data_IF_805755387542
#
_entry.id   IF_805755387542
#
_cell.length_a   1.000
_cell.length_b   1.000
_cell.length_c   1.000
_cell.angle_alpha   90.00
_cell.angle_beta   90.00
_cell.angle_gamma   90.00
#
_symmetry.space_group_name_H-M   'P 1'
#
loop_
_entity.id
_entity.type
_entity.pdbx_description
1 polymer ?
#
# COMPACT_ATOMS: atom_id res chain seq x y z
N UNK A 1 34.36 8.28 29.63
CA UNK A 1 33.52 8.55 28.38
C UNK A 1 33.93 7.57 27.59
N UNK A 2 32.65 7.10 26.90
CA UNK A 2 32.79 6.09 26.29
C UNK A 2 31.25 6.49 24.64
N UNK A 3 32.14 5.83 23.46
CA UNK A 3 31.25 6.00 22.14
C UNK A 3 30.85 5.40 21.83
N UNK A 4 29.85 5.29 20.97
CA UNK A 4 29.03 4.39 19.93
C UNK A 4 29.43 4.20 18.50
N UNK A 5 29.94 3.70 18.40
CA UNK A 5 30.32 3.20 16.50
C UNK A 5 29.72 2.32 15.73
N UNK A 6 29.53 2.04 14.80
CA UNK A 6 28.61 1.07 13.71
C UNK A 6 29.73 0.49 13.82
N UNK A 7 29.11 -0.74 13.93
CA UNK A 7 29.54 -2.32 13.96
C UNK A 7 29.77 -2.35 12.57
N UNK A 8 28.66 -2.24 11.36
CA UNK A 8 29.30 -2.41 10.06
C UNK A 8 30.44 -1.81 9.38
N UNK A 9 30.16 -0.22 9.97
CA UNK A 9 31.69 0.22 9.73
C UNK A 9 33.05 -0.16 10.01
N UNK A 10 32.92 -0.87 11.33
CA UNK A 10 33.84 -1.61 12.09
C UNK A 10 34.36 -2.90 11.32
N UNK A 11 33.33 -3.39 10.58
CA UNK A 11 33.84 -4.67 9.55
C UNK A 11 34.23 -3.99 8.26
N UNK A 12 33.87 -2.78 7.96
CA UNK A 12 34.68 -2.17 6.91
C UNK A 12 36.09 -2.13 6.74
N UNK A 13 35.93 -1.77 8.23
CA UNK A 13 37.48 -1.20 8.62
C UNK A 13 38.64 -2.44 8.89
N UNK A 14 37.75 -3.43 9.45
CA UNK A 14 38.56 -4.67 9.43
C UNK A 14 38.69 -5.10 7.92
N UNK A 15 37.98 -5.05 6.83
CA UNK A 15 37.99 -5.81 5.61
C UNK A 15 38.74 -5.06 4.44
N UNK A 16 38.48 -3.49 4.29
CA UNK A 16 38.14 -3.09 3.12
C UNK A 16 39.89 -2.00 3.42
N UNK A 17 41.26 -1.63 2.40
CA UNK A 17 42.02 -1.19 2.52
C UNK A 17 41.75 0.42 2.87
N UNK A 18 40.37 0.68 2.70
CA UNK A 18 39.77 1.90 2.57
C UNK A 18 38.34 2.11 2.93
N UNK A 19 38.10 1.72 4.35
CA UNK A 19 37.18 1.81 4.69
C UNK A 19 36.13 3.08 4.38
N UNK A 20 36.62 4.47 4.19
CA UNK A 20 35.52 5.50 3.90
C UNK A 20 35.78 6.32 5.44
N UNK A 21 34.43 7.10 5.48
CA UNK A 21 34.60 8.31 6.40
C UNK A 21 33.69 7.14 7.82
N UNK A 22 33.45 7.62 8.80
CA UNK A 22 33.11 6.87 9.69
C UNK A 22 31.34 7.49 9.57
N UNK A 23 30.27 5.96 9.65
CA UNK A 23 28.94 6.34 9.21
C UNK A 23 28.33 5.53 10.47
N UNK A 24 27.52 6.22 11.14
CA UNK A 24 26.85 6.12 11.87
C UNK A 24 25.10 6.02 11.82
N UNK A 25 25.22 5.89 10.48
CA UNK A 25 23.69 6.17 10.35
C UNK A 25 22.89 4.53 9.87
N UNK A 26 23.86 3.85 10.25
CA UNK A 26 23.58 2.14 10.58
C UNK A 26 22.15 2.33 11.79
N UNK A 27 22.85 2.80 12.57
CA UNK A 27 21.92 3.00 13.93
C UNK A 27 21.03 4.27 14.42
N UNK A 28 22.13 5.25 13.69
CA UNK A 28 21.53 6.68 14.08
C UNK A 28 20.64 6.78 12.97
N UNK A 29 19.62 7.87 12.85
CA UNK A 29 19.16 8.92 12.22
C UNK A 29 19.63 10.01 11.40
N UNK A 30 19.23 10.85 10.52
CA UNK A 30 19.40 12.08 9.98
C UNK A 30 19.51 12.86 11.24
N UNK A 31 18.75 13.05 12.21
CA UNK A 31 18.58 13.62 13.41
C UNK A 31 19.87 13.26 14.30
N UNK A 32 20.64 12.63 14.16
CA UNK A 32 22.05 11.93 15.05
C UNK A 32 21.21 11.33 16.48
N UNK A 33 19.96 10.38 16.06
CA UNK A 33 19.14 9.99 17.56
C UNK A 33 18.99 8.76 16.67
N UNK A 34 18.53 7.51 17.74
CA UNK A 34 18.04 6.09 17.09
C UNK A 34 17.09 5.77 15.99
N UNK A 35 17.46 5.11 14.94
CA UNK A 35 16.77 4.94 14.44
C UNK A 35 15.98 3.57 14.90
N UNK A 36 14.42 4.00 14.72
CA UNK A 36 13.21 3.48 15.33
C UNK A 36 13.25 2.21 15.00
N UNK A 37 12.94 1.92 13.20
CA UNK A 37 13.43 0.70 13.07
C UNK A 37 13.94 -0.38 13.82
N UNK A 38 14.96 0.04 13.90
CA UNK A 38 16.49 -0.52 15.18
C UNK A 38 16.80 -0.70 16.47
N UNK A 39 15.84 0.11 16.99
CA UNK A 39 15.43 0.15 18.63
C UNK A 39 15.61 -0.82 19.57
N UNK A 40 14.51 -2.00 18.90
CA UNK A 40 14.32 -3.31 19.71
C UNK A 40 15.66 -3.96 19.43
N UNK A 41 16.44 -3.66 18.42
CA UNK A 41 17.40 -4.47 18.48
C UNK A 41 19.04 -3.60 18.53
N UNK A 42 19.18 -3.00 18.78
CA UNK A 42 20.01 -1.71 18.90
C UNK A 42 21.80 -1.89 19.20
N UNK A 43 21.27 -3.07 20.16
CA UNK A 43 22.92 -3.55 20.31
C UNK A 43 23.87 -4.25 19.78
N UNK A 44 22.57 -5.17 18.54
CA UNK A 44 23.55 -5.45 17.42
C UNK A 44 23.72 -4.53 16.30
N UNK A 45 24.02 -3.43 15.94
CA UNK A 45 23.94 -2.04 15.34
C UNK A 45 25.22 -1.53 15.63
N UNK A 46 25.93 -1.16 17.04
CA UNK A 46 26.81 -0.48 17.30
C UNK A 46 27.98 -1.02 18.72
N UNK A 47 28.92 -0.86 18.67
CA UNK A 47 29.70 -0.89 19.62
C UNK A 47 30.10 -0.19 20.49
N UNK A 48 30.80 -0.11 21.89
CA UNK A 48 31.13 0.65 22.39
C UNK A 48 32.67 0.92 22.46
N UNK A 49 33.45 2.17 22.06
CA UNK A 49 34.51 2.26 22.45
C UNK A 49 34.96 3.30 23.15
N UNK A 50 36.29 3.52 23.62
CA UNK A 50 36.97 4.93 24.73
C UNK A 50 37.17 5.81 23.57
N UNK A 51 37.17 7.00 24.60
CA UNK A 51 37.20 8.23 24.08
C UNK A 51 38.89 8.33 23.15
N UNK A 52 39.57 7.82 23.24
CA UNK A 52 41.32 7.73 22.96
C UNK A 52 40.95 7.11 21.43
N UNK A 53 40.58 6.24 21.88
CA UNK A 53 40.26 5.10 20.21
C UNK A 53 39.28 5.47 19.33
N UNK A 54 38.56 6.70 19.89
CA UNK A 54 37.63 7.57 18.84
C UNK A 54 38.46 8.50 18.28
N UNK A 55 38.84 9.50 19.17
CA UNK A 55 39.97 9.87 18.80
C UNK A 55 40.49 10.33 17.53
N UNK A 56 41.70 9.00 18.09
CA UNK A 56 42.54 8.60 17.01
C UNK A 56 41.75 7.66 15.52
N UNK A 57 40.35 7.47 15.72
CA UNK A 57 39.31 7.04 14.36
C UNK A 57 39.13 8.62 13.69
N UNK A 58 38.81 9.23 14.68
CA UNK A 58 38.15 10.39 13.87
C UNK A 58 38.71 11.28 13.38
N UNK A 59 40.32 11.52 14.39
CA UNK A 59 41.49 11.57 13.29
C UNK A 59 41.48 11.45 12.01
N UNK A 60 41.67 9.73 11.79
CA UNK A 60 42.44 9.19 10.59
C UNK A 60 41.19 8.96 9.77
N UNK A 61 39.81 9.14 10.30
CA UNK A 61 38.61 9.00 8.99
C UNK A 61 38.07 9.69 8.45
N UNK A 62 38.09 10.57 9.48
CA UNK A 62 36.76 11.77 9.69
C UNK A 62 35.04 10.99 9.71
N UNK A 63 34.06 12.13 9.27
CA UNK A 63 32.90 11.61 9.17
C UNK A 63 32.07 11.95 10.41
N UNK A 64 30.39 11.12 10.56
CA UNK A 64 29.70 10.95 11.66
C UNK A 64 29.05 10.47 11.52
N UNK A 65 27.67 10.32 12.46
CA UNK A 65 27.51 11.80 13.41
C UNK A 65 28.43 11.04 14.90
N UNK A 66 29.20 11.91 15.72
CA UNK A 66 29.29 11.67 17.10
C UNK A 66 28.23 11.30 17.77
N UNK A 67 28.17 10.40 18.35
CA UNK A 67 27.29 9.53 19.22
C UNK A 67 27.98 9.10 20.82
N UNK A 68 28.05 9.86 21.69
CA UNK A 68 28.03 9.85 23.45
C UNK A 68 27.21 9.09 23.77
N UNK A 69 25.69 10.13 23.34
CA UNK A 69 24.73 9.11 24.02
C UNK A 69 23.75 9.01 23.16
N UNK A 70 22.46 8.30 23.49
CA UNK A 70 21.58 7.40 22.61
C UNK A 70 20.49 7.72 23.05
N UNK A 71 19.65 8.70 22.81
CA UNK A 71 18.27 9.08 22.46
C UNK A 71 17.13 8.89 21.76
N UNK A 72 16.17 8.66 21.57
CA UNK A 72 14.84 8.27 20.84
C UNK A 72 14.67 10.12 19.81
N UNK A 73 14.64 9.87 18.77
CA UNK A 73 14.17 11.18 17.98
C UNK A 73 12.74 10.89 17.77
N UNK A 74 11.76 12.13 18.36
CA UNK A 74 10.66 11.91 18.30
C UNK A 74 10.24 12.06 16.89
N UNK A 75 10.91 13.03 16.26
CA UNK A 75 10.35 13.06 14.73
C UNK A 75 10.18 11.71 13.76
N UNK A 76 11.65 11.06 13.89
CA UNK A 76 10.97 9.68 13.25
C UNK A 76 10.59 8.88 13.84
N UNK A 77 10.51 8.61 15.73
CA UNK A 77 9.17 7.76 15.66
C UNK A 77 8.05 7.72 15.18
N UNK A 78 7.65 9.52 15.64
CA UNK A 78 6.35 9.19 15.01
C UNK A 78 5.90 9.00 13.68
N UNK A 79 6.88 8.97 12.88
CA UNK A 79 6.75 8.81 11.30
C UNK A 79 6.76 7.68 11.36
N UNK A 80 7.20 6.70 11.87
CA UNK A 80 7.92 5.08 11.87
C UNK A 80 6.44 4.45 12.17
N UNK A 81 5.50 5.29 13.88
CA UNK A 81 4.09 4.86 14.08
C UNK A 81 3.30 4.85 13.22
N UNK A 82 3.20 6.28 12.70
CA UNK A 82 2.27 6.52 11.55
C UNK A 82 2.74 5.99 9.91
N UNK A 83 3.68 4.84 9.77
CA UNK A 83 3.72 4.19 8.58
C UNK A 83 3.59 2.62 9.17
N UNK A 84 3.45 2.36 10.53
CA UNK A 84 3.01 1.31 10.74
C UNK A 84 1.92 0.95 11.07
N UNK A 85 1.00 2.25 11.45
CA UNK A 85 -0.66 1.94 11.31
C UNK A 85 -1.04 2.04 10.02
N UNK A 86 -0.42 2.69 9.02
CA UNK A 86 -0.77 2.83 7.95
C UNK A 86 -1.05 1.34 7.17
N UNK A 87 -0.08 0.51 7.53
CA UNK A 87 0.81 -0.43 6.77
C UNK A 87 -0.57 -1.55 7.25
N UNK A 88 -0.50 -1.37 8.88
CA UNK A 88 -1.80 -2.54 9.39
C UNK A 88 -2.86 -2.05 9.02
N UNK A 89 -3.63 -0.84 8.87
CA UNK A 89 -4.56 -0.17 8.32
C UNK A 89 -5.50 -1.06 6.70
N UNK A 90 -4.06 -0.87 5.52
CA UNK A 90 -4.30 -1.26 4.64
C UNK A 90 -4.49 -2.33 4.61
N UNK A 91 -3.60 -3.39 4.90
CA UNK A 91 -3.79 -4.99 5.36
C UNK A 91 -4.90 -5.21 5.85
N UNK A 92 -5.54 -5.00 6.68
CA UNK A 92 -6.80 -5.34 7.70
C UNK A 92 -7.91 -4.90 6.68
N UNK A 93 -8.25 -4.29 5.74
CA UNK A 93 -9.33 -3.34 5.18
C UNK A 93 -9.11 -3.88 3.89
N UNK A 94 -7.63 -4.46 3.19
CA UNK A 94 -7.79 -5.15 2.03
C UNK A 94 -8.48 -6.66 2.35
N UNK A 95 -7.97 -7.16 3.17
CA UNK A 95 -8.51 -8.82 3.90
C UNK A 95 -9.97 -8.70 4.30
N UNK A 96 -10.32 -7.62 4.92
CA UNK A 96 -11.80 -7.72 5.75
C UNK A 96 -12.61 -7.52 3.96
N UNK A 97 -12.13 -6.71 2.86
CA UNK A 97 -12.95 -6.40 1.81
C UNK A 97 -12.88 -7.54 0.85
N UNK A 98 -11.68 -8.20 1.02
CA UNK A 98 -11.78 -9.48 -0.31
C UNK A 98 -12.69 -10.86 0.36
N UNK A 99 -12.67 -10.64 2.15
CA UNK A 99 -13.44 -11.69 2.88
C UNK A 99 -15.07 -11.35 2.61
N UNK A 100 -15.26 -9.76 2.47
CA UNK A 100 -16.64 -10.01 2.37
C UNK A 100 -17.40 -9.69 0.85
N UNK A 101 -16.38 -9.59 0.13
CA UNK A 101 -17.05 -9.45 -1.43
C UNK A 101 -16.84 -11.18 -1.51
N UNK A 102 -16.00 -11.85 -1.52
CA UNK A 102 -16.29 -13.54 -1.85
C UNK A 102 -17.25 -13.92 -0.90
N UNK A 103 -17.78 -13.39 0.20
CA UNK A 103 -19.38 -14.10 1.09
C UNK A 103 -20.33 -13.19 0.09
N UNK A 104 -20.22 -12.11 0.01
CA UNK A 104 -21.25 -11.29 -1.02
C UNK A 104 -21.30 -12.13 -2.35
N UNK A 105 -20.87 -12.29 -2.97
CA UNK A 105 -20.79 -13.04 -4.34
C UNK A 105 -21.35 -14.75 -3.80
N UNK A 106 -21.34 -15.12 -3.16
CA UNK A 106 -21.93 -16.33 -2.78
C UNK A 106 -23.29 -16.65 -2.53
N UNK A 107 -23.99 -15.60 -1.55
CA UNK A 107 -24.91 -14.97 -1.24
C UNK A 107 -25.78 -14.41 -1.99
N UNK A 108 -25.14 -13.36 -2.20
CA UNK A 108 -26.23 -11.92 -3.37
C UNK A 108 -25.36 -11.18 -4.37
N UNK A 109 -25.02 -12.50 -4.96
CA UNK A 109 -24.28 -12.09 -6.70
C UNK A 109 -24.22 -10.78 -6.99
N UNK A 110 -25.47 -10.33 -7.41
CA UNK A 110 -26.72 -9.38 -7.98
C UNK A 110 -26.14 -7.91 -7.20
N UNK A 111 -25.70 -8.10 -5.71
CA UNK A 111 -24.97 -6.88 -5.23
C UNK A 111 -23.84 -6.48 -5.36
N UNK A 112 -22.70 -7.55 -6.44
CA UNK A 112 -21.00 -7.10 -6.72
C UNK A 112 -21.11 -6.57 -7.84
N UNK A 113 -20.15 -5.87 -8.36
CA UNK A 113 -19.50 -5.52 -9.46
C UNK A 113 -19.34 -6.68 -10.38
N UNK A 114 -18.53 -7.61 -10.12
CA UNK A 114 -18.80 -8.83 -10.63
C UNK A 114 -19.53 -9.57 -11.28
N UNK A 115 -20.86 -9.60 -11.37
CA UNK A 115 -21.93 -9.73 -11.82
C UNK A 115 -22.57 -9.02 -13.09
N UNK A 116 -21.95 -7.85 -13.12
CA UNK A 116 -22.42 -6.95 -14.20
C UNK A 116 -21.33 -6.90 -15.15
N UNK A 117 -20.20 -6.61 -15.00
CA UNK A 117 -19.12 -5.82 -15.31
C UNK A 117 -18.07 -7.11 -15.12
N UNK A 118 -16.54 -6.95 -16.39
CA UNK A 118 -15.47 -7.84 -15.96
C UNK A 118 -14.90 -7.52 -14.98
N UNK A 119 -13.54 -8.11 -14.33
CA UNK A 119 -13.04 -7.76 -13.27
C UNK A 119 -11.89 -6.94 -13.44
N UNK A 120 -11.90 -6.07 -12.56
CA UNK A 120 -10.19 -4.35 -12.54
C UNK A 120 -9.08 -5.53 -12.92
N UNK A 121 -8.10 -5.17 -13.29
CA UNK A 121 -7.02 -5.18 -13.76
C UNK A 121 -5.91 -4.26 -12.77
N UNK A 122 -4.87 -4.48 -12.13
CA UNK A 122 -3.36 -4.26 -11.42
C UNK A 122 -2.50 -4.28 -12.15
N UNK A 123 -1.22 -4.18 -12.62
CA UNK A 123 0.41 -4.32 -12.68
C UNK A 123 0.88 -4.99 -11.61
N UNK A 124 1.32 -6.02 -11.98
CA UNK A 124 1.40 -7.13 -10.98
C UNK A 124 3.05 -6.20 -10.50
N UNK A 125 3.76 -6.08 -10.85
CA UNK A 125 4.63 -4.85 -10.17
C UNK A 125 4.62 -3.93 -9.43
N UNK A 126 3.32 -3.84 -9.86
CA UNK A 126 2.61 -2.09 -8.42
C UNK A 126 2.33 -3.47 -7.28
N UNK A 127 1.40 -4.44 -7.37
CA UNK A 127 0.64 -5.08 -6.60
C UNK A 127 1.74 -6.26 -5.68
N UNK A 128 2.82 -6.26 -6.36
CA UNK A 128 3.83 -6.99 -5.61
C UNK A 128 4.64 -6.06 -4.22
N UNK A 129 4.80 -4.61 -5.08
CA UNK A 129 5.55 -3.39 -4.36
C UNK A 129 4.53 -3.16 -3.18
N UNK A 130 2.74 -3.10 -3.60
CA UNK A 130 2.05 -2.44 -2.41
C UNK A 130 2.49 -3.91 -1.29
N UNK A 131 2.46 -5.27 -1.66
CA UNK A 131 2.68 -6.29 -0.43
C UNK A 131 4.00 -6.41 0.19
N UNK A 132 5.13 -6.39 -0.37
CA UNK A 132 6.23 -5.85 -0.17
C UNK A 132 6.26 -4.93 1.43
N UNK A 133 5.40 -3.73 1.25
CA UNK A 133 5.56 -2.39 1.89
C UNK A 133 4.43 -3.23 3.44
N UNK A 134 2.98 -3.50 2.84
CA UNK A 134 2.58 -3.62 4.07
C UNK A 134 2.80 -5.40 4.82
N UNK A 135 4.02 -6.12 4.60
CA UNK A 135 4.35 -7.27 5.25
C UNK A 135 5.91 -6.24 5.82
N UNK A 136 5.87 -5.33 5.60
CA UNK A 136 7.35 -4.59 6.26
C UNK A 136 8.59 -4.91 5.31
N UNK A 137 8.40 -5.32 4.57
CA UNK A 137 9.63 -5.64 3.68
C UNK A 137 10.16 -4.41 2.99
N UNK A 138 9.49 -3.99 2.52
CA UNK A 138 9.92 -2.50 1.91
C UNK A 138 9.31 -1.02 3.16
N UNK A 139 10.49 -0.22 3.24
CA UNK A 139 10.20 1.11 3.82
C UNK A 139 9.10 2.23 2.95
N UNK A 140 9.33 1.91 2.13
CA UNK A 140 8.15 3.10 1.07
C UNK A 140 6.95 2.55 0.20
N UNK A 141 6.35 3.27 0.65
CA UNK A 141 4.69 3.03 -0.53
C UNK A 141 5.06 2.47 -1.59
N UNK A 142 4.12 1.59 -2.24
CA UNK A 142 4.69 1.53 -3.43
C UNK A 142 4.06 3.29 -4.88
N UNK A 143 3.93 3.86 -4.46
CA UNK A 143 3.90 4.98 -5.41
C UNK A 143 2.50 5.34 -5.75
N UNK A 144 1.91 5.79 -6.50
CA UNK A 144 1.01 5.72 -7.61
C UNK A 144 0.69 4.68 -7.98
N UNK A 145 -0.66 4.08 -8.77
CA UNK A 145 -0.65 3.12 -9.57
C UNK A 145 -0.07 3.39 -10.89
N UNK A 146 0.86 2.37 -11.58
CA UNK A 146 0.82 2.94 -13.07
C UNK A 146 0.42 1.50 -14.05
N UNK A 147 -0.89 1.47 -14.26
CA UNK A 147 -1.68 0.64 -15.47
C UNK A 147 -1.11 0.76 -16.84
N UNK A 148 -0.39 1.89 -17.45
CA UNK A 148 -0.01 2.52 -18.43
C UNK A 148 0.80 1.22 -19.12
N UNK A 149 2.00 0.48 -17.99
CA UNK A 149 2.67 -0.38 -18.98
C UNK A 149 1.86 -1.58 -19.09
N UNK A 150 0.62 -1.77 -18.80
CA UNK A 150 0.06 -2.70 -19.42
C UNK A 150 -0.92 -2.71 -20.90
N UNK A 151 -0.67 -1.51 -21.39
CA UNK A 151 -1.10 -1.12 -22.63
C UNK A 151 -0.27 -1.12 -23.79
N UNK A 152 -0.44 -1.68 -24.77
CA UNK A 152 -0.03 -1.06 -26.42
C UNK A 152 -0.80 0.01 -27.11
N UNK A 153 0.27 0.93 -27.24
CA UNK A 153 0.07 2.29 -28.45
C UNK A 153 0.27 1.93 -29.11
N UNK A 154 -0.54 1.61 -30.37
CA UNK A 154 -0.43 1.08 -32.00
C UNK A 154 -0.38 2.51 -32.60
N UNK A 155 0.79 2.97 -32.93
CA UNK A 155 1.11 4.37 -33.43
C UNK A 155 0.51 4.95 -35.05
N UNK A 156 -0.71 4.02 -35.45
CA UNK A 156 -1.72 4.10 -36.25
C UNK A 156 -2.57 4.79 -35.91
N UNK A 157 -3.12 5.48 -36.69
CA UNK A 157 -4.55 6.67 -36.21
C UNK A 157 -5.66 5.98 -35.52
N UNK A 158 -6.06 5.94 -34.86
CA UNK A 158 -7.26 5.43 -33.99
C UNK A 158 -7.93 4.27 -33.46
N UNK A 159 -6.46 3.37 -33.34
CA UNK A 159 -6.65 1.71 -32.73
C UNK A 159 -6.77 2.43 -31.14
N UNK A 160 -7.80 2.00 -30.37
CA UNK A 160 -8.13 2.06 -28.89
C UNK A 160 -7.12 1.09 -28.16
N UNK A 161 -6.85 1.79 -27.30
CA UNK A 161 -5.55 0.88 -26.31
C UNK A 161 -6.31 -0.97 -26.18
N UNK A 162 -4.83 -1.54 -26.18
CA UNK A 162 -5.17 -2.92 -26.41
C UNK A 162 -4.22 -3.38 -25.26
N UNK A 163 -4.72 -4.31 -24.44
CA UNK A 163 -3.45 -5.01 -23.34
C UNK A 163 -2.86 -5.66 -24.11
N UNK A 164 -1.38 -5.92 -23.57
CA UNK A 164 0.06 -6.67 -24.22
C UNK A 164 -0.31 -8.12 -23.70
N UNK A 165 0.02 -8.73 -24.79
CA UNK A 165 -0.47 -10.10 -24.89
C UNK A 165 0.92 -10.76 -23.95
N UNK A 166 1.64 -9.77 -23.16
CA UNK A 166 2.90 -10.35 -22.05
C UNK A 166 2.94 -9.55 -20.91
N UNK A 167 1.67 -8.95 -21.04
CA UNK A 167 1.68 -8.08 -19.87
C UNK A 167 1.20 -9.00 -18.34
N UNK A 168 1.94 -8.70 -17.06
CA UNK A 168 1.65 -9.64 -16.01
C UNK A 168 0.94 -8.57 -15.12
N UNK A 169 -0.25 -8.94 -14.97
CA UNK A 169 -1.62 -8.08 -14.28
C UNK A 169 -2.00 -9.14 -13.14
N UNK A 170 -2.64 -8.69 -12.16
CA UNK A 170 -3.60 -9.71 -11.58
C UNK A 170 -4.98 -9.15 -11.73
N UNK A 171 -5.88 -10.07 -11.73
CA UNK A 171 -7.36 -9.80 -11.53
C UNK A 171 -7.74 -9.55 -10.22
N UNK A 172 -8.36 -7.71 -9.88
CA UNK A 172 -9.29 -8.03 -8.88
C UNK A 172 -10.26 -7.23 -9.15
N UNK A 173 -11.39 -7.36 -7.73
CA UNK A 173 -12.54 -6.53 -7.82
C UNK A 173 -12.59 -5.18 -7.78
N UNK A 174 -14.10 -4.61 -8.11
CA UNK A 174 -14.12 -3.17 -8.71
C UNK A 174 -13.32 -2.40 -7.34
N UNK A 175 -14.12 -2.96 -5.84
CA UNK A 175 -14.15 -2.34 -4.90
C UNK A 175 -12.68 -2.43 -4.44
N UNK A 176 -11.74 -3.59 -4.64
CA UNK A 176 -10.95 -3.60 -4.13
C UNK A 176 -9.56 -2.32 -5.41
N UNK A 177 -9.91 -2.43 -6.24
CA UNK A 177 -9.36 -1.90 -7.14
C UNK A 177 -10.12 0.04 -6.68
N UNK A 178 -10.92 0.38 -6.31
CA UNK A 178 -11.44 1.93 -5.76
C UNK A 178 -10.53 2.04 -4.51
N UNK A 179 -10.39 1.05 -3.48
CA UNK A 179 -9.55 0.79 -2.38
C UNK A 179 -7.91 1.50 -3.00
N UNK A 180 -7.35 0.56 -3.44
CA UNK A 180 -6.09 1.00 -3.81
C UNK A 180 -5.82 2.49 -4.63
N UNK A 181 -6.96 3.07 -5.55
CA UNK A 181 -7.13 4.16 -6.35
C UNK A 181 -7.17 5.24 -5.40
N UNK A 182 -8.28 5.08 -3.95
CA UNK A 182 -8.59 5.93 -3.10
C UNK A 182 -7.18 6.48 -2.49
N UNK A 183 -6.22 5.04 -1.85
CA UNK A 183 -5.06 5.34 -1.47
C UNK A 183 -3.95 5.82 -1.87
N UNK A 184 -3.73 5.69 -3.16
CA UNK A 184 -2.44 5.52 -4.16
C UNK A 184 -2.39 7.05 -5.50
N UNK A 185 -4.00 6.94 -5.61
CA UNK A 185 -4.44 6.71 -6.79
C UNK A 185 -3.74 6.92 -8.74
N UNK A 186 -3.40 7.49 -9.47
CA UNK A 186 -2.52 7.12 -10.47
C UNK A 186 -3.67 6.35 -11.61
N UNK A 187 -3.64 5.04 -12.45
CA UNK A 187 -4.12 4.89 -13.07
C UNK A 187 -3.56 4.29 -14.59
N UNK A 188 -4.16 4.10 -15.68
CA UNK A 188 -5.60 4.05 -16.18
C UNK A 188 -5.95 3.18 -15.06
N UNK A 189 -7.69 2.89 -14.87
CA UNK A 189 -8.65 2.04 -14.26
C UNK A 189 -9.00 1.26 -15.94
N UNK A 190 -8.32 -0.24 -15.59
CA UNK A 190 -8.60 -1.22 -16.78
C UNK A 190 -9.21 -2.49 -16.41
N UNK A 191 -10.12 -2.87 -16.81
CA UNK A 191 -10.93 -4.21 -17.47
C UNK A 191 -9.99 -5.69 -17.76
N UNK A 192 -10.36 -6.34 -16.82
CA UNK A 192 -9.72 -7.87 -17.59
C UNK A 192 -10.68 -8.39 -18.88
N UNK A 193 -10.48 -7.68 -19.86
CA UNK A 193 -11.23 -7.90 -21.41
C UNK A 193 -9.90 -8.33 -22.36
N UNK A 194 -10.26 -9.04 -23.23
CA UNK A 194 -9.83 -9.67 -24.67
C UNK A 194 -9.79 -8.87 -25.38
N UNK A 195 -10.65 -7.93 -25.57
CA UNK A 195 -11.27 -6.88 -26.68
C UNK A 195 -10.31 -5.52 -26.82
N UNK A 196 -10.52 -4.83 -27.37
CA UNK A 196 -10.24 -3.06 -27.09
C UNK A 196 -10.92 -2.44 -25.91
N UNK A 197 -9.80 -1.73 -25.25
CA UNK A 197 -10.12 -1.72 -23.84
C UNK A 197 -11.25 -0.81 -23.96
N UNK A 198 -12.35 0.13 -23.14
CA UNK A 198 -13.74 0.78 -23.13
C UNK A 198 -12.51 2.39 -22.96
N UNK A 199 -13.26 3.58 -23.74
CA UNK A 199 -12.23 4.87 -23.44
C UNK A 199 -13.14 4.83 -21.93
N UNK A 200 -12.16 5.91 -21.05
CA UNK A 200 -12.64 6.48 -19.71
C UNK A 200 -13.94 6.60 -19.31
N UNK A 201 -14.56 7.68 -20.63
CA UNK A 201 -16.19 7.68 -20.39
C UNK A 201 -16.93 6.81 -20.79
N UNK A 202 -16.90 5.51 -21.49
CA UNK A 202 -17.52 4.56 -21.37
C UNK A 202 -17.35 3.73 -20.29
N UNK A 203 -16.39 3.94 -19.91
CA UNK A 203 -15.93 2.99 -18.58
C UNK A 203 -16.90 3.43 -17.79
N UNK A 204 -16.60 4.90 -17.32
CA UNK A 204 -17.55 5.91 -16.30
C UNK A 204 -19.12 5.32 -16.41
N UNK A 205 -19.51 5.31 -17.65
CA UNK A 205 -21.04 5.34 -17.69
C UNK A 205 -21.46 3.82 -17.52
N UNK A 206 -20.81 2.62 -17.90
CA UNK A 206 -21.32 1.31 -17.46
C UNK A 206 -20.98 1.37 -16.04
N UNK A 207 -20.26 2.03 -15.06
CA UNK A 207 -20.01 1.59 -13.79
C UNK A 207 -20.92 2.61 -12.96
N UNK A 208 -21.78 3.51 -13.99
CA UNK A 208 -22.90 4.73 -13.24
C UNK A 208 -23.97 3.75 -13.22
N UNK A 209 -23.87 2.92 -14.32
CA UNK A 209 -25.15 1.93 -14.93
C UNK A 209 -25.37 0.97 -13.65
N UNK A 210 -23.90 0.26 -13.14
CA UNK A 210 -23.78 -0.97 -12.91
C UNK A 210 -24.13 -0.94 -11.26
N UNK A 211 -23.63 0.51 -10.86
CA UNK A 211 -24.00 1.08 -9.47
C UNK A 211 -25.05 1.62 -9.08
N UNK A 212 -26.32 1.96 -9.78
CA UNK A 212 -27.63 2.65 -10.16
C UNK A 212 -28.11 0.71 -10.07
N UNK A 213 -27.94 -0.25 -10.76
CA UNK A 213 -28.49 -1.79 -10.36
C UNK A 213 -28.66 -2.04 -9.26
N UNK A 214 -27.32 -2.11 -8.92
CA UNK A 214 -26.79 -2.61 -7.37
C UNK A 214 -27.65 -1.86 -6.74
N UNK A 215 -27.55 -0.29 -6.51
CA UNK A 215 -28.94 0.29 -5.31
C UNK A 215 -29.91 -0.12 -5.48
N UNK A 216 -30.38 -0.38 -6.64
CA UNK A 216 -31.93 -0.68 -6.71
C UNK A 216 -32.11 -1.77 -6.28
N UNK A 217 -31.06 -3.03 -6.57
CA UNK A 217 -31.16 -4.37 -5.64
C UNK A 217 -31.57 -3.79 -3.94
N UNK A 218 -30.57 -3.57 -3.80
CA UNK A 218 -30.30 -3.27 -2.48
C UNK A 218 -31.65 -2.97 -1.88
N UNK A 219 -32.32 -1.25 -2.28
CA UNK A 219 -33.26 -0.90 -2.03
C UNK A 219 -34.71 -1.36 -1.93
N UNK A 220 -34.55 -2.71 -2.81
CA UNK A 220 -35.91 -3.80 -3.08
C UNK A 220 -36.07 -4.35 -1.87
N UNK A 221 -34.68 -4.77 -1.55
CA UNK A 221 -34.73 -6.05 -0.11
C UNK A 221 -34.66 -5.11 0.56
N UNK A 222 -33.90 -4.07 0.89
CA UNK A 222 -34.46 -3.41 2.11
C UNK A 222 -35.99 -3.10 2.47
N UNK A 223 -36.83 -3.33 1.65
CA UNK A 223 -38.34 -2.59 1.80
C UNK A 223 -38.76 -3.99 1.86
N UNK A 224 -38.50 -5.12 1.73
CA UNK A 224 -38.93 -6.16 1.69
C UNK A 224 -38.61 -7.16 2.89
N UNK A 225 -37.54 -6.91 3.77
CA UNK A 225 -36.85 -7.09 5.09
C UNK A 225 -37.72 -6.18 5.98
N UNK A 226 -38.18 -4.85 5.84
CA UNK A 226 -38.86 -3.89 6.32
C UNK A 226 -40.52 -4.30 6.93
N UNK A 227 -41.15 -5.02 5.49
CA UNK A 227 -42.04 -5.68 5.33
C UNK A 227 -42.30 -7.04 6.11
N UNK A 228 -41.43 -7.65 6.52
CA UNK A 228 -41.28 -9.30 7.29
C UNK A 228 -40.52 -9.11 8.57
N UNK A 229 -40.16 -7.98 9.06
CA UNK A 229 -39.72 -8.15 10.08
C UNK A 229 -40.40 -8.67 11.72
N UNK A 230 -40.80 -10.02 12.06
CA UNK A 230 -40.55 -10.33 13.15
C UNK A 230 -39.16 -11.27 13.98
N UNK A 231 -38.38 -9.88 15.08
CA UNK A 231 -37.30 -10.20 15.44
C UNK A 231 -35.76 -11.28 14.89
N UNK A 232 -35.27 -11.16 13.62
CA UNK A 232 -34.09 -11.48 13.33
C UNK A 232 -33.00 -11.15 12.74
N UNK A 233 -32.90 -9.54 12.85
CA UNK A 233 -32.56 -8.35 11.57
C UNK A 233 -31.57 -8.47 11.49
N UNK A 234 -30.43 -9.26 12.49
CA UNK A 234 -29.38 -8.09 13.11
C UNK A 234 -28.11 -9.18 12.36
N UNK A 235 -28.73 -9.65 10.98
CA UNK A 235 -27.51 -9.70 10.25
C UNK A 235 -27.32 -9.57 8.71
N UNK A 236 -28.48 -8.66 8.35
CA UNK A 236 -28.71 -7.83 7.32
C UNK A 236 -27.93 -6.19 7.77
N UNK A 237 -28.13 -5.55 8.42
CA UNK A 237 -27.88 -4.49 8.82
C UNK A 237 -26.40 -4.69 8.25
N UNK A 238 -25.32 -5.36 9.37
CA UNK A 238 -23.35 -5.26 8.99
C UNK A 238 -23.74 -5.23 7.43
N UNK A 239 -24.31 -5.99 6.59
CA UNK A 239 -24.13 -6.41 5.06
C UNK A 239 -23.94 -5.04 4.43
N UNK A 240 -25.82 -4.29 4.76
CA UNK A 240 -26.03 -3.17 3.97
C UNK A 240 -25.01 -2.16 4.49
N UNK A 241 -24.40 -1.59 5.54
CA UNK A 241 -24.05 -0.71 5.95
C UNK A 241 -22.22 -0.83 5.04
N UNK A 242 -21.77 -2.23 5.14
CA UNK A 242 -20.72 -2.34 4.71
C UNK A 242 -20.68 -2.31 2.71
N UNK A 243 -21.68 -2.29 2.12
CA UNK A 243 -21.98 -1.86 1.03
C UNK A 243 -21.82 -0.43 0.57
N UNK A 244 -22.88 -0.01 1.55
CA UNK A 244 -22.96 1.05 1.06
C UNK A 244 -22.00 2.18 1.46
N UNK A 245 -21.01 2.28 2.97
CA UNK A 245 -19.84 2.47 2.95
C UNK A 245 -18.41 2.51 1.46
N UNK A 246 -18.79 1.57 0.83
CA UNK A 246 -17.99 1.32 0.03
C UNK A 246 -18.41 1.71 -1.39
N UNK A 247 -19.63 1.83 -1.79
CA UNK A 247 -20.30 2.60 -2.37
C UNK A 247 -20.26 4.60 -2.35
N UNK A 248 -20.19 4.88 -1.60
CA UNK A 248 -20.15 6.19 -0.90
C UNK A 248 -18.74 7.04 -1.18
N UNK A 249 -17.69 6.29 -1.43
CA UNK A 249 -16.47 6.34 -1.63
C UNK A 249 -16.30 7.17 -3.30
N UNK A 250 -17.12 6.35 -4.39
CA UNK A 250 -16.99 6.70 -5.53
C UNK A 250 -17.37 8.54 -5.60
N UNK A 251 -17.78 9.23 -4.72
CA UNK A 251 -18.43 10.87 -5.38
C UNK A 251 -17.14 11.54 -5.16
N UNK A 252 -15.75 11.52 -5.01
CA UNK A 252 -14.51 12.03 -4.73
C UNK A 252 -13.42 13.11 -5.57
N UNK A 253 -14.10 12.84 -6.90
CA UNK A 253 -13.84 13.15 -8.06
C UNK A 253 -14.24 14.54 -8.39
N UNK A 254 -15.11 14.96 -7.73
CA UNK A 254 -15.25 16.76 -7.73
C UNK A 254 -14.43 17.91 -6.61
N UNK A 255 -12.91 17.79 -6.62
CA UNK A 255 -12.40 19.04 -6.50
C UNK A 255 -11.02 18.81 -7.04
#
# INVERSE_FOLDING_TARGET
MHYYISREWLHRLSTFAHPGPITNHDFLCQHSQILPRRAARLTNYYATISSSLWDLLYEKFGGGPVSSELHYCLQCQNEYQMMKRRREYELKTYITLETFLEQLKEEHPELTYSYYMPPNIIAKTWIEKWKAFVDGNELEPPGPIDNKILLISNNKNDSKPQLRASSQYRQIQREVWLFFHSQYGGGPELLCMPENHPTAEKLRELTSEVQQKIMSTLESRKQEDDSEQGDDSSYFLPFESNVAALMTTDRSDEV
#
